data_IF_889877742265
#
_entry.id   IF_889877742265
#
_cell.length_a   1.000
_cell.length_b   1.000
_cell.length_c   1.000
_cell.angle_alpha   90.00
_cell.angle_beta   90.00
_cell.angle_gamma   90.00
#
_symmetry.space_group_name_H-M   'P 1'
#
loop_
_entity.id
_entity.type
_entity.pdbx_description
1 polymer ?
#
# COMPACT_ATOMS: atom_id res chain seq x y z
N UNK A 1 30.93 8.92 15.88
CA UNK A 1 29.92 9.45 14.80
C UNK A 1 29.02 8.19 14.16
N UNK A 2 29.81 7.11 14.37
CA UNK A 2 29.28 5.82 13.98
C UNK A 2 28.93 4.79 15.11
N UNK A 3 29.21 5.48 16.29
CA UNK A 3 28.66 3.84 17.21
C UNK A 3 27.37 3.67 17.23
N UNK A 4 26.09 4.85 17.26
CA UNK A 4 24.97 4.83 17.67
C UNK A 4 24.06 3.83 16.44
N UNK A 5 24.43 4.14 14.90
CA UNK A 5 24.20 3.52 14.13
C UNK A 5 24.30 2.05 13.94
N UNK A 6 25.73 1.40 14.72
CA UNK A 6 26.37 0.05 14.39
C UNK A 6 25.23 -0.63 15.79
N UNK A 7 25.12 0.20 17.06
CA UNK A 7 24.68 -0.29 17.87
C UNK A 7 22.96 -0.21 17.83
N UNK A 8 22.21 0.45 17.15
CA UNK A 8 21.08 -0.05 16.88
C UNK A 8 20.94 -0.96 15.42
N UNK A 9 21.79 -0.83 14.82
CA UNK A 9 21.57 -1.80 13.36
C UNK A 9 21.64 -3.11 14.02
N UNK A 10 22.39 -3.11 15.08
CA UNK A 10 22.53 -4.51 15.75
C UNK A 10 21.09 -5.58 16.76
N UNK A 11 20.82 -4.13 17.45
CA UNK A 11 20.45 -4.40 18.62
C UNK A 11 18.47 -4.33 17.52
N UNK A 12 18.60 -3.72 16.69
CA UNK A 12 17.19 -3.84 15.72
C UNK A 12 16.96 -5.07 14.23
N UNK A 13 18.44 -5.48 13.98
CA UNK A 13 18.69 -6.78 13.31
C UNK A 13 18.66 -6.10 12.11
N UNK A 14 18.70 -4.95 11.85
CA UNK A 14 18.75 -3.87 10.63
C UNK A 14 19.88 -4.37 9.74
N UNK A 15 19.48 -4.37 8.29
CA UNK A 15 20.79 -4.59 7.59
C UNK A 15 21.27 -3.16 6.46
N UNK A 16 22.29 -2.90 6.65
CA UNK A 16 23.33 -1.56 5.87
C UNK A 16 22.36 -1.64 4.15
N UNK A 17 21.82 -2.71 3.76
CA UNK A 17 21.15 -2.31 2.50
C UNK A 17 19.63 -2.38 2.81
N UNK A 18 19.50 -0.87 2.60
CA UNK A 18 17.92 -1.15 2.05
C UNK A 18 17.35 -1.57 1.49
N UNK A 19 16.62 -3.07 1.58
CA UNK A 19 16.07 -3.43 0.59
C UNK A 19 14.43 -2.43 -0.24
N UNK A 20 15.17 -1.49 -0.40
CA UNK A 20 13.88 -0.78 -1.01
C UNK A 20 13.84 -1.42 -1.96
N UNK A 21 12.92 -1.98 -2.65
CA UNK A 21 12.27 -2.60 -3.86
C UNK A 21 12.11 -1.02 -4.71
N UNK A 22 13.10 -1.26 -5.56
CA UNK A 22 12.80 0.38 -6.13
C UNK A 22 11.34 0.15 -6.92
N UNK A 23 10.36 -0.03 -6.59
CA UNK A 23 9.06 0.55 -7.19
C UNK A 23 9.07 2.00 -8.29
N UNK A 24 9.60 1.69 -9.10
CA UNK A 24 9.17 2.33 -10.24
C UNK A 24 8.27 2.81 -10.00
N UNK A 25 7.58 4.02 -9.88
CA UNK A 25 6.64 5.45 -9.88
C UNK A 25 6.32 5.41 -11.19
N UNK A 26 5.65 4.69 -11.58
CA UNK A 26 5.26 5.01 -12.84
C UNK A 26 4.47 6.09 -12.74
N UNK A 27 4.88 7.19 -13.63
CA UNK A 27 4.68 8.46 -14.11
C UNK A 27 3.05 7.85 -14.30
N UNK A 28 2.17 8.22 -13.47
CA UNK A 28 0.46 8.29 -13.82
C UNK A 28 0.37 9.45 -15.16
N UNK A 29 0.95 9.26 -16.14
CA UNK A 29 0.36 9.48 -17.49
C UNK A 29 -0.96 9.81 -17.55
N UNK A 30 -1.51 11.15 -17.51
CA UNK A 30 -2.93 11.60 -18.28
C UNK A 30 -3.59 11.78 -16.74
N UNK A 31 -3.55 12.82 -16.32
CA UNK A 31 -4.86 13.27 -15.62
C UNK A 31 -6.04 13.57 -16.98
N UNK A 32 -6.68 12.73 -16.94
CA UNK A 32 -7.93 12.64 -17.87
C UNK A 32 -9.04 12.36 -16.73
N UNK A 33 -9.54 13.52 -16.23
CA UNK A 33 -11.11 13.05 -15.43
C UNK A 33 -11.86 11.74 -16.34
N UNK A 34 -11.48 10.51 -16.14
CA UNK A 34 -11.76 9.25 -16.68
C UNK A 34 -12.70 8.51 -15.22
N UNK A 35 -13.75 9.06 -15.21
CA UNK A 35 -14.71 7.71 -14.46
C UNK A 35 -14.03 7.06 -14.18
N UNK A 36 -14.01 6.48 -12.67
CA UNK A 36 -12.80 5.22 -12.26
C UNK A 36 -13.41 4.38 -12.48
N UNK A 37 -12.57 3.69 -13.46
CA UNK A 37 -13.42 1.63 -13.90
C UNK A 37 -13.27 1.10 -12.71
N UNK A 38 -14.21 0.13 -12.83
CA UNK A 38 -13.91 -1.23 -11.70
C UNK A 38 -12.72 -1.99 -11.18
N UNK A 39 -12.21 -1.78 -12.89
CA UNK A 39 -10.97 -2.73 -13.20
C UNK A 39 -9.91 -1.79 -12.28
N UNK A 40 -10.15 -0.36 -12.64
CA UNK A 40 -8.90 0.10 -12.21
C UNK A 40 -8.74 -0.01 -10.84
N UNK A 41 -9.96 -0.21 -10.06
CA UNK A 41 -9.85 -0.30 -8.64
C UNK A 41 -8.99 -1.69 -7.77
N UNK A 42 -9.71 -2.75 -9.01
CA UNK A 42 -9.29 -3.62 -8.60
C UNK A 42 -7.65 -4.11 -8.91
N UNK A 43 -7.17 -3.34 -9.63
CA UNK A 43 -5.65 -3.13 -10.28
C UNK A 43 -4.98 -2.49 -9.18
N UNK A 44 -5.69 -1.76 -8.43
CA UNK A 44 -4.97 -0.99 -7.23
C UNK A 44 -5.02 -1.73 -6.11
N UNK A 45 -6.22 -2.36 -5.76
CA UNK A 45 -5.92 -3.30 -4.41
C UNK A 45 -4.87 -4.05 -4.50
N UNK A 46 -5.10 -4.92 -5.56
CA UNK A 46 -3.73 -6.24 -5.83
C UNK A 46 -2.42 -5.77 -6.03
N UNK A 47 -2.42 -4.41 -5.53
CA UNK A 47 -0.99 -4.01 -5.68
C UNK A 47 -0.80 -3.78 -4.01
N UNK A 48 -1.45 -3.74 -3.60
CA UNK A 48 -1.73 -3.61 -1.46
C UNK A 48 -0.26 -4.65 -1.16
N UNK A 49 0.42 -3.58 -0.23
CA UNK A 49 1.30 -5.03 0.57
C UNK A 49 0.80 -5.01 1.69
N UNK A 50 1.17 -6.71 1.59
CA UNK A 50 0.53 -7.27 3.52
C UNK A 50 1.39 -6.91 4.21
N UNK A 51 1.47 -6.85 5.72
CA UNK A 51 1.63 -6.65 6.78
C UNK A 51 2.39 -5.44 6.78
N UNK A 52 1.89 -4.32 6.35
CA UNK A 52 1.73 -2.55 6.37
C UNK A 52 1.60 -2.41 7.47
N UNK A 53 2.21 -1.55 8.39
CA UNK A 53 1.27 -0.98 9.30
C UNK A 53 0.49 0.29 9.53
N UNK A 54 -0.75 -0.62 10.16
CA UNK A 54 -2.21 -0.41 9.94
C UNK A 54 -2.64 1.36 10.76
N UNK A 55 -3.26 1.83 9.98
CA UNK A 55 -3.77 3.37 10.32
C UNK A 55 -4.64 3.45 11.47
N UNK A 56 -4.81 4.56 11.67
CA UNK A 56 -5.70 5.31 12.16
C UNK A 56 -7.11 4.49 12.71
N UNK A 57 -7.00 3.49 11.39
CA UNK A 57 -8.93 3.31 11.24
C UNK A 57 -8.49 1.45 12.09
N UNK A 58 -7.05 1.24 12.38
CA UNK A 58 -6.61 -0.03 12.81
C UNK A 58 -6.71 -1.11 12.23
N UNK A 59 -6.95 -0.80 10.66
CA UNK A 59 -7.46 -2.05 9.85
C UNK A 59 -5.94 -2.27 8.87
N UNK A 60 -5.77 -3.74 8.64
CA UNK A 60 -5.05 -3.93 7.72
C UNK A 60 -4.75 -4.19 6.50
N UNK A 61 -4.16 -3.98 5.54
CA UNK A 61 -3.98 -3.95 4.06
C UNK A 61 -4.52 -5.28 3.88
N UNK A 62 -4.63 -6.60 4.58
CA UNK A 62 -5.46 -7.94 4.38
C UNK A 62 -6.84 -7.64 4.14
N UNK A 63 -7.23 -6.79 5.22
CA UNK A 63 -8.98 -6.26 5.15
C UNK A 63 -9.09 -6.13 3.96
N UNK A 64 -8.83 -5.45 3.17
CA UNK A 64 -9.06 -4.81 1.41
C UNK A 64 -8.46 -6.02 0.71
N UNK A 65 -7.35 -6.55 0.75
CA UNK A 65 -7.12 -7.68 -0.30
C UNK A 65 -8.08 -9.08 -0.44
N UNK A 66 -8.16 -9.39 1.17
CA UNK A 66 -9.53 -10.61 0.93
C UNK A 66 -10.74 -10.16 1.16
N UNK A 67 -11.54 -8.93 0.76
CA UNK A 67 -12.74 -8.77 0.86
C UNK A 67 -13.16 -9.28 -0.18
N UNK A 68 -14.08 -10.13 0.41
CA UNK A 68 -15.51 -10.41 -0.90
C UNK A 68 -16.78 -9.82 -0.69
N UNK A 69 -17.15 -10.00 -1.95
CA UNK A 69 -18.81 -9.90 -1.71
C UNK A 69 -19.31 -8.63 -1.56
N UNK A 70 -20.42 -8.17 -0.52
CA UNK A 70 -20.89 -7.21 -0.66
C UNK A 70 -19.87 -6.07 0.14
N UNK A 71 -18.78 -6.55 0.97
CA UNK A 71 -17.63 -4.96 1.36
C UNK A 71 -17.02 -4.39 0.16
N UNK A 72 -16.70 -5.67 -0.89
CA UNK A 72 -15.94 -5.50 -2.16
C UNK A 72 -17.08 -4.30 -2.93
N UNK A 73 -17.39 -4.71 -3.27
CA UNK A 73 -19.30 -3.76 -3.67
C UNK A 73 -19.33 -2.65 -3.12
N UNK A 74 -19.16 -2.12 -1.77
CA UNK A 74 -19.23 -0.94 -0.92
C UNK A 74 -17.85 -0.35 -1.34
N UNK A 75 -16.80 -0.93 -0.84
CA UNK A 75 -15.34 -0.52 -1.59
C UNK A 75 -15.34 0.40 -2.93
N UNK A 76 -15.98 -0.54 -3.69
CA UNK A 76 -15.95 0.15 -5.22
C UNK A 76 -16.94 1.83 -5.34
N UNK A 77 -18.17 1.51 -4.61
CA UNK A 77 -18.73 2.88 -4.61
C UNK A 77 -18.76 3.68 -4.03
N UNK A 78 -17.79 3.21 -2.56
CA UNK A 78 -17.23 4.39 -1.91
C UNK A 78 -15.41 4.79 -2.77
N UNK A 79 -14.93 4.41 -3.42
CA UNK A 79 -14.23 5.00 -4.13
C UNK A 79 -14.37 5.86 -5.73
N UNK A 80 -15.84 5.33 -6.01
CA UNK A 80 -16.53 6.52 -7.14
C UNK A 80 -17.09 7.56 -6.51
N UNK A 81 -17.32 8.06 -5.62
CA UNK A 81 -18.06 8.74 -4.79
C UNK A 81 -16.66 10.06 -4.23
N UNK A 82 -15.84 9.68 -4.02
CA UNK A 82 -14.37 10.28 -4.06
C UNK A 82 -13.73 11.56 -5.02
#
# INVERSE_FOLDING_TARGET
MGDWKNHFQHLLEGSEKDKKEDVERRSLNEDQEEELRDEEIEKQIKKLKRKKAVGADGLGSEVWLYSEGQIREKLKELCKLV
#
